data_IF_620691442283
#
_entry.id   IF_620691442283
#
_cell.length_a   1.000
_cell.length_b   1.000
_cell.length_c   1.000
_cell.angle_alpha   90.00
_cell.angle_beta   90.00
_cell.angle_gamma   90.00
#
_symmetry.space_group_name_H-M   'P 1'
#
loop_
_entity.id
_entity.type
_entity.pdbx_description
1 polymer ?
#
# COMPACT_ATOMS: atom_id res chain seq x y z
N UNK A 1 16.20 -21.04 -6.99
CA UNK A 1 15.61 -21.77 -5.89
C UNK A 1 14.79 -19.98 -5.39
N UNK A 2 13.53 -19.82 -4.91
CA UNK A 2 13.50 -18.56 -4.38
C UNK A 2 12.54 -18.80 -3.28
N UNK A 3 13.21 -18.17 -2.45
CA UNK A 3 12.94 -18.27 -1.06
C UNK A 3 11.41 -17.25 -0.90
N UNK A 4 10.30 -17.73 -0.15
CA UNK A 4 9.40 -16.91 0.32
C UNK A 4 8.89 -16.91 1.59
N UNK A 5 8.40 -15.65 2.33
CA UNK A 5 7.94 -16.10 3.10
C UNK A 5 6.15 -15.86 2.92
N UNK A 6 5.34 -16.82 3.39
CA UNK A 6 3.94 -16.54 3.12
C UNK A 6 3.76 -16.09 4.76
N UNK A 7 2.92 -15.01 4.47
CA UNK A 7 1.84 -13.95 5.98
C UNK A 7 0.06 -14.49 5.47
N UNK A 8 0.50 -15.31 6.76
CA UNK A 8 -1.48 -15.44 6.94
C UNK A 8 -2.04 -13.88 8.16
N UNK A 9 -0.82 -13.32 8.98
CA UNK A 9 -0.79 -12.26 9.53
C UNK A 9 1.14 -11.65 9.50
N UNK A 10 0.87 -10.48 8.59
CA UNK A 10 1.72 -9.44 8.82
C UNK A 10 2.79 -9.54 9.73
N UNK A 11 2.27 -9.10 10.94
CA UNK A 11 3.02 -8.96 12.14
C UNK A 11 4.30 -10.82 12.85
N UNK A 12 3.61 -11.66 12.01
CA UNK A 12 4.19 -13.60 12.33
C UNK A 12 4.85 -14.15 10.86
N UNK A 13 6.01 -14.02 10.62
CA UNK A 13 7.31 -14.76 10.00
C UNK A 13 6.53 -16.25 9.69
N UNK A 14 5.24 -16.34 9.30
CA UNK A 14 4.85 -18.01 9.12
C UNK A 14 4.80 -18.56 7.95
N UNK A 15 4.76 -19.67 7.68
CA UNK A 15 4.96 -20.21 6.65
C UNK A 15 6.49 -19.85 5.19
N UNK A 16 7.37 -20.26 6.11
CA UNK A 16 8.18 -20.24 4.71
C UNK A 16 8.38 -20.99 4.01
N UNK A 17 8.33 -21.01 2.77
CA UNK A 17 8.32 -21.70 1.50
C UNK A 17 9.83 -21.64 0.33
N UNK A 18 9.83 -22.54 0.09
CA UNK A 18 10.31 -22.51 -1.31
C UNK A 18 10.13 -23.01 -1.95
N UNK A 19 10.35 -22.19 -3.53
CA UNK A 19 9.95 -22.29 -4.56
C UNK A 19 10.92 -22.47 -5.74
N UNK A 20 10.71 -23.65 -6.02
CA UNK A 20 11.73 -24.71 -7.39
C UNK A 20 10.99 -23.98 -8.76
N UNK A 21 12.11 -23.06 -9.51
CA UNK A 21 11.48 -22.61 -10.67
C UNK A 21 11.87 -22.85 -11.79
N UNK A 22 11.83 -24.07 -12.86
CA UNK A 22 12.33 -24.67 -13.70
C UNK A 22 12.46 -23.52 -15.08
N UNK A 23 12.19 -22.41 -14.93
CA UNK A 23 12.92 -21.60 -16.32
C UNK A 23 12.82 -20.34 -15.59
N UNK A 24 14.53 -19.99 -15.60
CA UNK A 24 15.12 -18.57 -15.23
C UNK A 24 14.99 -17.27 -15.75
N UNK A 25 14.00 -17.28 -16.89
CA UNK A 25 13.49 -15.86 -17.42
C UNK A 25 13.35 -14.59 -16.77
N UNK A 26 12.33 -14.87 -15.81
CA UNK A 26 12.19 -13.73 -14.72
C UNK A 26 12.70 -13.84 -13.75
N UNK A 27 13.58 -12.56 -13.49
CA UNK A 27 14.15 -12.51 -12.21
C UNK A 27 13.31 -11.41 -11.46
N UNK A 28 13.34 -11.92 -10.53
CA UNK A 28 12.50 -11.46 -9.20
C UNK A 28 13.53 -10.92 -7.88
N UNK A 29 13.26 -9.51 -7.54
CA UNK A 29 13.84 -9.14 -6.05
C UNK A 29 13.51 -9.04 -4.67
N UNK A 30 14.00 -8.99 -3.88
CA UNK A 30 13.71 -8.86 -2.46
C UNK A 30 12.87 -7.90 -2.27
N UNK A 31 11.70 -8.16 -1.18
CA UNK A 31 10.31 -7.38 -1.16
C UNK A 31 9.40 -7.50 -2.45
N UNK A 32 9.48 -8.15 -3.55
CA UNK A 32 8.75 -8.41 -4.69
C UNK A 32 7.29 -9.03 -4.52
N UNK A 33 5.93 -8.59 -3.89
CA UNK A 33 5.03 -9.82 -3.89
C UNK A 33 5.06 -10.46 -5.23
N UNK A 34 4.54 -11.91 -5.11
CA UNK A 34 4.65 -12.84 -6.20
C UNK A 34 3.43 -14.14 -5.81
N UNK A 35 2.69 -14.45 -6.43
CA UNK A 35 1.49 -15.28 -6.53
C UNK A 35 1.96 -16.66 -7.40
N UNK A 36 2.22 -17.71 -6.83
CA UNK A 36 2.50 -18.81 -7.30
C UNK A 36 1.49 -19.86 -7.12
N UNK A 37 1.31 -20.62 -8.18
CA UNK A 37 0.38 -21.96 -8.39
C UNK A 37 2.02 -22.99 -8.75
N UNK A 38 1.78 -24.17 -7.69
CA UNK A 38 2.39 -25.38 -8.18
C UNK A 38 2.51 -26.45 -7.44
N UNK A 39 3.13 -27.60 -7.96
CA UNK A 39 3.16 -29.17 -6.92
C UNK A 39 3.78 -28.75 -5.34
N UNK A 40 3.28 -29.18 -4.73
CA UNK A 40 4.40 -29.18 -3.24
C UNK A 40 4.84 -30.64 -3.41
N UNK A 41 5.85 -29.99 -3.16
CA UNK A 41 7.04 -31.43 -2.96
C UNK A 41 7.31 -31.99 -1.95
N UNK A 42 7.49 -31.38 -0.90
CA UNK A 42 7.33 -31.81 0.70
C UNK A 42 7.85 -30.97 1.47
N UNK A 43 9.03 -30.92 2.47
CA UNK A 43 9.41 -30.04 3.24
C UNK A 43 10.70 -29.66 2.90
N UNK A 44 11.29 -28.54 2.85
CA UNK A 44 12.89 -28.58 3.32
C UNK A 44 13.54 -28.11 4.00
N UNK A 45 14.68 -28.13 4.53
CA UNK A 45 15.03 -27.25 5.94
C UNK A 45 15.94 -26.07 4.77
N UNK A 46 15.88 -24.77 5.46
CA UNK A 46 15.79 -23.44 4.97
C UNK A 46 16.86 -22.69 6.43
N UNK A 47 17.97 -21.91 6.37
CA UNK A 47 18.64 -21.00 7.23
C UNK A 47 18.21 -19.67 7.47
N UNK A 48 17.37 -19.08 7.96
CA UNK A 48 16.92 -17.37 7.91
C UNK A 48 17.96 -16.79 8.02
N UNK A 49 18.06 -15.20 7.95
CA UNK A 49 19.31 -14.76 8.01
C UNK A 49 19.91 -14.33 9.66
N UNK A 50 19.11 -14.96 10.92
CA UNK A 50 19.86 -14.89 11.71
C UNK A 50 20.30 -16.43 11.93
N UNK A 51 20.76 -17.06 10.77
CA UNK A 51 21.21 -18.32 11.06
C UNK A 51 20.58 -19.63 11.87
N UNK A 52 18.95 -18.89 12.14
CA UNK A 52 18.37 -20.17 12.53
C UNK A 52 17.58 -20.97 11.34
N UNK A 53 17.79 -22.30 11.94
CA UNK A 53 17.41 -23.69 10.96
C UNK A 53 15.73 -23.46 11.21
N UNK A 54 15.24 -23.44 9.74
CA UNK A 54 13.47 -23.88 9.99
C UNK A 54 13.09 -24.93 8.67
N UNK A 55 12.08 -25.40 8.77
CA UNK A 55 11.40 -26.22 8.14
C UNK A 55 10.30 -25.14 7.08
N UNK A 56 10.61 -25.15 5.93
CA UNK A 56 10.02 -24.86 4.70
C UNK A 56 9.11 -25.91 4.05
N UNK A 57 8.05 -25.27 3.15
CA UNK A 57 7.25 -25.84 2.45
C UNK A 57 8.01 -25.76 0.94
N UNK A 58 8.49 -26.86 0.65
CA UNK A 58 8.77 -27.20 -0.67
C UNK A 58 7.92 -27.39 -2.02
N UNK A 59 7.82 -26.41 -2.82
CA UNK A 59 6.86 -26.13 -4.04
C UNK A 59 7.82 -26.16 -5.77
N UNK A 60 7.02 -26.88 -6.36
CA UNK A 60 7.60 -26.85 -7.84
C UNK A 60 6.27 -26.07 -8.71
N UNK A 61 6.97 -24.64 -8.94
CA UNK A 61 6.29 -23.79 -9.40
C UNK A 61 5.91 -24.22 -10.95
N UNK A 62 4.65 -24.11 -11.24
CA UNK A 62 3.89 -23.97 -12.53
C UNK A 62 3.55 -22.72 -13.31
N UNK A 63 2.95 -21.86 -12.42
CA UNK A 63 3.14 -20.27 -12.74
C UNK A 63 3.47 -19.50 -11.56
N UNK A 64 4.12 -18.36 -11.87
CA UNK A 64 4.55 -17.08 -11.09
C UNK A 64 4.13 -16.07 -11.58
N UNK A 65 3.09 -14.87 -11.05
CA UNK A 65 3.26 -13.80 -10.94
C UNK A 65 2.85 -12.95 -9.99
N UNK A 66 4.29 -11.93 -10.86
CA UNK A 66 4.54 -10.47 -10.15
C UNK A 66 3.11 -10.22 -9.26
N UNK A 67 2.47 -9.66 -8.06
CA UNK A 67 1.46 -8.97 -8.11
C UNK A 67 1.84 -7.69 -6.77
N UNK A 68 0.53 -6.70 -6.45
CA UNK A 68 1.06 -5.87 -6.12
C UNK A 68 0.60 -6.05 -4.17
N UNK A 69 1.23 -5.51 -3.38
CA UNK A 69 1.05 -5.75 -2.18
C UNK A 69 -0.33 -5.80 -1.83
N UNK A 70 -1.27 -4.49 -1.97
CA UNK A 70 -2.41 -4.57 -1.76
C UNK A 70 -3.13 -6.16 -2.25
N UNK A 71 -2.74 -6.41 -3.28
CA UNK A 71 -3.54 -7.74 -4.24
C UNK A 71 -2.92 -8.55 -3.33
N UNK A 72 -1.58 -8.97 -2.80
CA UNK A 72 -1.13 -10.05 -1.75
C UNK A 72 -2.07 -10.12 -0.49
N UNK A 73 -2.29 -8.62 0.46
CA UNK A 73 -2.68 -8.60 1.46
C UNK A 73 -4.83 -8.50 1.30
N UNK A 74 -5.47 -9.36 1.10
CA UNK A 74 -6.70 -8.94 0.47
C UNK A 74 -7.79 -7.95 1.54
N UNK A 75 -8.70 -7.15 1.11
CA UNK A 75 -9.39 -6.79 1.72
C UNK A 75 -10.49 -7.26 2.13
N UNK A 76 -10.90 -7.13 3.77
CA UNK A 76 -12.23 -7.89 4.01
C UNK A 76 -13.76 -6.80 3.64
N UNK A 77 -13.25 -5.64 3.12
CA UNK A 77 -14.67 -4.51 3.07
C UNK A 77 -13.77 -3.59 2.00
N UNK A 78 -14.49 -2.88 0.97
CA UNK A 78 -14.39 -2.01 0.42
C UNK A 78 -15.09 -1.24 0.56
N UNK A 79 -14.76 0.40 0.49
CA UNK A 79 -15.71 1.04 0.22
C UNK A 79 -15.49 2.42 -0.85
N UNK A 80 -16.35 1.96 -2.15
CA UNK A 80 -16.19 2.64 -2.98
C UNK A 80 -16.50 4.00 -2.79
N UNK A 81 -16.05 5.29 -3.02
CA UNK A 81 -16.05 6.75 -2.14
C UNK A 81 -16.41 7.26 -3.53
N UNK A 82 -15.41 7.60 -4.15
CA UNK A 82 -15.92 8.65 -5.78
C UNK A 82 -15.70 10.71 -5.33
N UNK A 83 -15.00 10.44 -4.20
CA UNK A 83 -15.50 11.78 -3.62
C UNK A 83 -14.00 12.87 -3.69
N UNK A 84 -14.30 13.75 -4.81
CA UNK A 84 -13.19 15.08 -5.04
C UNK A 84 -13.55 16.29 -4.69
N UNK A 85 -12.14 16.70 -4.16
CA UNK A 85 -12.15 18.41 -3.71
C UNK A 85 -11.41 18.77 -4.36
N UNK A 86 -11.77 20.08 -4.47
CA UNK A 86 -10.70 20.94 -5.14
C UNK A 86 -9.97 22.56 -4.77
N UNK A 87 -8.45 22.15 -4.33
CA UNK A 87 -8.39 23.30 -3.65
C UNK A 87 -6.84 24.21 -4.67
N UNK A 88 -7.53 25.50 -5.26
CA UNK A 88 -6.59 25.77 -6.00
C UNK A 88 -5.97 26.01 -6.66
N UNK A 89 -6.75 24.74 -7.89
CA UNK A 89 -6.44 24.39 -9.12
C UNK A 89 -5.94 22.99 -8.76
N UNK A 90 -5.79 22.49 -7.79
CA UNK A 90 -5.75 21.16 -7.68
C UNK A 90 -6.75 20.50 -7.33
N UNK A 91 -6.92 19.07 -7.64
CA UNK A 91 -7.92 17.97 -7.32
C UNK A 91 -7.24 16.91 -6.75
N UNK A 92 -7.88 16.67 -5.67
CA UNK A 92 -7.71 15.48 -5.14
C UNK A 92 -9.02 14.23 -4.56
N UNK A 93 -8.99 12.94 -5.35
CA UNK A 93 -9.97 12.09 -5.75
C UNK A 93 -9.57 11.10 -4.16
N UNK A 94 -10.64 10.97 -3.07
CA UNK A 94 -10.26 9.25 -2.55
C UNK A 94 -11.49 8.77 -3.62
N UNK A 95 -10.46 7.69 -3.83
CA UNK A 95 -11.27 6.73 -5.61
C UNK A 95 -12.02 5.67 -4.29
N UNK A 96 -11.55 4.77 -3.61
CA UNK A 96 -12.07 4.20 -2.09
C UNK A 96 -10.92 4.03 -1.61
N UNK A 97 -11.80 3.15 -0.28
CA UNK A 97 -11.09 2.69 0.84
C UNK A 97 -11.35 1.41 1.27
N UNK A 98 -10.49 0.66 1.10
CA UNK A 98 -10.32 -1.03 1.62
C UNK A 98 -9.82 -0.93 3.08
N UNK A 99 -10.34 -1.84 3.83
CA UNK A 99 -10.03 -2.49 4.99
C UNK A 99 -9.45 -4.04 5.43
N UNK A 100 -8.83 -3.70 5.98
CA UNK A 100 -8.15 -5.39 6.42
C UNK A 100 -8.44 -5.72 7.74
N UNK A 101 -7.82 -6.71 8.04
CA UNK A 101 -7.57 -7.24 9.70
C UNK A 101 -7.50 -6.15 10.58
N UNK A 102 -6.70 -5.20 9.95
CA UNK A 102 -5.56 -4.31 10.80
C UNK A 102 -5.63 -3.15 10.65
N UNK A 103 -5.79 -2.87 9.28
CA UNK A 103 -5.50 -1.69 8.31
C UNK A 103 -6.99 -0.87 7.89
N UNK A 104 -6.58 0.57 7.67
CA UNK A 104 -7.30 1.21 6.29
C UNK A 104 -6.72 1.83 5.61
N UNK A 105 -6.89 1.43 3.81
CA UNK A 105 -5.95 1.62 3.34
C UNK A 105 -6.87 2.59 2.23
N UNK A 106 -6.39 3.91 1.96
CA UNK A 106 -7.22 4.99 1.09
C UNK A 106 -6.05 5.06 -0.21
N UNK A 107 -7.39 5.06 -1.00
CA UNK A 107 -7.00 4.93 -2.26
C UNK A 107 -7.03 6.57 -3.37
N UNK A 108 -5.99 7.28 -2.71
CA UNK A 108 -6.18 8.39 -3.80
C UNK A 108 -5.29 8.66 -4.96
N UNK A 109 -6.63 9.98 -5.54
CA UNK A 109 -5.73 10.18 -6.54
C UNK A 109 -5.68 11.89 -6.65
N UNK A 110 -4.08 12.80 -6.89
CA UNK A 110 -3.92 13.87 -7.07
C UNK A 110 -3.64 14.55 -8.28
N UNK A 111 -4.37 15.59 -9.02
CA UNK A 111 -4.21 16.00 -10.39
C UNK A 111 -3.51 17.40 -10.15
N UNK A 112 -2.48 17.61 -10.54
CA UNK A 112 -1.84 19.16 -10.30
C UNK A 112 -2.49 20.08 -11.99
N UNK A 113 -3.77 20.70 -11.69
CA UNK A 113 -3.98 22.11 -12.80
C UNK A 113 -3.43 23.28 -12.42
N UNK A 114 -2.34 23.07 -11.68
CA UNK A 114 -1.47 24.84 -11.55
C UNK A 114 -0.79 25.04 -12.28
N UNK A 115 0.11 26.00 -12.49
CA UNK A 115 1.16 26.18 -13.10
C UNK A 115 2.92 26.28 -12.69
N UNK A 116 2.62 25.74 -10.95
CA UNK A 116 3.40 24.95 -10.59
C UNK A 116 4.11 23.72 -10.21
N UNK A 117 5.08 23.37 -9.92
CA UNK A 117 5.37 22.09 -9.10
C UNK A 117 4.67 21.86 -8.00
N UNK A 118 4.02 21.15 -7.63
CA UNK A 118 3.44 20.45 -6.08
C UNK A 118 3.94 19.45 -5.45
N UNK A 119 4.17 19.58 -4.03
CA UNK A 119 4.38 18.76 -3.12
C UNK A 119 2.85 18.18 -2.25
N UNK A 120 2.70 17.24 -2.18
CA UNK A 120 1.65 16.43 -1.17
C UNK A 120 2.57 16.28 0.07
N UNK A 121 1.98 16.08 1.22
CA UNK A 121 2.07 15.83 2.22
C UNK A 121 1.40 14.07 3.20
N UNK A 122 1.88 12.79 2.25
CA UNK A 122 1.24 12.03 2.83
C UNK A 122 1.57 11.62 4.12
N UNK A 123 2.54 11.75 4.66
CA UNK A 123 2.98 11.55 5.59
C UNK A 123 2.42 12.15 6.84
N UNK A 124 1.91 13.30 6.55
CA UNK A 124 1.03 14.17 7.57
C UNK A 124 -0.22 13.77 7.55
N UNK A 125 -0.93 13.15 6.86
CA UNK A 125 -2.55 12.82 6.38
C UNK A 125 -3.09 11.66 7.55
N UNK A 126 -4.51 12.35 8.23
CA UNK A 126 -4.64 12.20 9.21
C UNK A 126 -6.65 11.62 9.07
N UNK A 127 -6.63 10.22 9.69
CA UNK A 127 -7.58 10.00 9.18
C UNK A 127 -8.76 9.43 10.93
N UNK A 128 -9.36 10.77 10.52
CA UNK A 128 -10.19 10.61 11.78
C UNK A 128 -11.36 9.98 11.97
N UNK A 129 -11.96 9.33 13.15
CA UNK A 129 -13.15 9.00 13.87
C UNK A 129 -13.26 8.84 15.14
N UNK A 130 -14.84 9.18 15.39
CA UNK A 130 -15.11 9.11 16.48
C UNK A 130 -14.20 9.74 17.52
N UNK A 131 -14.11 10.97 17.35
CA UNK A 131 -13.16 11.77 18.04
C UNK A 131 -11.48 11.34 18.19
N UNK A 132 -11.23 10.25 17.67
CA UNK A 132 -9.75 9.38 17.23
C UNK A 132 -9.20 10.07 15.82
N UNK A 133 -8.36 10.31 16.21
CA UNK A 133 -7.41 10.54 14.86
C UNK A 133 -6.16 9.77 15.25
N UNK A 134 -6.25 9.29 13.67
CA UNK A 134 -4.99 7.79 13.10
C UNK A 134 -4.07 8.67 12.63
N UNK A 135 -2.97 8.64 12.72
CA UNK A 135 -1.68 9.46 11.71
C UNK A 135 -1.44 8.13 10.68
N UNK A 136 -1.10 8.67 9.44
CA UNK A 136 -0.67 7.65 8.48
C UNK A 136 0.62 6.70 8.66
N UNK A 137 0.83 5.36 8.62
CA UNK A 137 1.61 4.55 8.58
C UNK A 137 2.28 4.72 7.21
N UNK A 138 3.40 5.47 7.05
CA UNK A 138 3.91 5.33 5.74
C UNK A 138 5.56 4.50 5.43
N UNK A 139 5.83 4.49 7.58
CA UNK A 139 7.00 3.60 7.50
C UNK A 139 6.39 2.19 7.01
N UNK A 140 5.48 1.72 7.04
CA UNK A 140 5.44 0.24 6.23
C UNK A 140 5.36 0.32 4.86
N UNK A 141 7.32 -0.47 5.03
CA UNK A 141 7.67 -0.43 3.45
C UNK A 141 6.67 -1.96 2.96
N UNK A 142 5.82 -2.74 3.59
CA UNK A 142 4.76 -3.61 2.84
C UNK A 142 4.53 -2.86 1.82
N UNK A 143 4.36 -1.81 1.39
CA UNK A 143 3.14 -1.21 0.66
C UNK A 143 4.29 -0.50 -0.36
N UNK A 144 5.68 -0.27 -0.27
CA UNK A 144 6.18 0.45 -1.42
C UNK A 144 5.81 0.52 -2.66
N UNK A 145 5.60 -0.50 -3.58
CA UNK A 145 4.91 -0.51 -4.50
C UNK A 145 3.75 0.44 -5.10
N UNK A 146 3.16 0.70 -4.13
CA UNK A 146 1.61 1.51 -3.94
C UNK A 146 1.71 3.06 -2.91
N UNK A 147 2.85 3.41 -2.62
CA UNK A 147 2.92 4.52 -1.37
C UNK A 147 2.80 5.97 -2.56
N UNK A 148 1.56 6.43 -1.82
CA UNK A 148 1.73 7.55 -2.29
C UNK A 148 3.06 8.66 -2.88
N UNK A 149 3.18 9.12 -3.93
CA UNK A 149 4.39 9.92 -4.08
C UNK A 149 4.12 11.48 -4.11
N UNK A 150 5.59 11.96 -3.43
CA UNK A 150 5.13 13.50 -2.70
C UNK A 150 4.82 14.54 -4.05
N UNK A 151 5.67 14.39 -4.76
CA UNK A 151 6.08 15.71 -6.36
C UNK A 151 4.75 15.45 -7.01
N UNK A 152 4.15 16.45 -7.69
CA UNK A 152 3.34 16.32 -8.55
C UNK A 152 4.02 17.55 -10.06
N UNK A 153 4.58 17.59 -11.15
CA UNK A 153 4.97 18.45 -11.70
C UNK A 153 3.48 19.02 -12.40
N UNK A 154 3.56 19.72 -13.05
CA UNK A 154 2.41 20.96 -14.01
C UNK A 154 2.04 20.19 -14.62
N UNK A 155 0.48 20.29 -14.48
CA UNK A 155 -0.52 18.90 -15.33
C UNK A 155 -0.40 17.25 -15.01
N UNK A 156 0.76 17.01 -14.58
CA UNK A 156 0.71 15.43 -13.93
C UNK A 156 -0.81 14.87 -12.87
N UNK A 157 -0.43 13.81 -13.07
CA UNK A 157 -1.44 13.58 -12.10
C UNK A 157 -0.94 11.82 -11.79
N UNK A 158 -0.80 11.84 -9.91
CA UNK A 158 -0.50 10.44 -9.60
C UNK A 158 -1.53 9.77 -8.55
N UNK A 159 -1.19 8.66 -7.98
CA UNK A 159 -2.52 7.41 -7.17
C UNK A 159 -1.23 7.27 -6.58
N UNK A 160 -2.18 6.38 -5.22
CA UNK A 160 -1.45 6.02 -4.54
C UNK A 160 -2.52 5.17 -3.35
N UNK A 161 -1.76 5.12 -2.39
CA UNK A 161 -2.02 4.15 -1.26
C UNK A 161 -1.63 5.37 -0.11
N UNK A 162 -2.80 5.34 1.08
CA UNK A 162 -1.83 5.96 2.37
C UNK A 162 -2.85 5.18 3.31
N UNK A 163 -1.56 4.67 4.21
CA UNK A 163 -2.71 3.40 5.16
C UNK A 163 -2.49 3.86 6.89
N UNK A 164 -3.29 3.65 7.17
CA UNK A 164 -3.76 3.84 8.70
C UNK A 164 -4.42 2.79 9.27
N UNK A 165 -4.18 2.67 10.43
CA UNK A 165 -5.13 2.01 11.47
C UNK A 165 -6.46 1.45 11.06
N UNK A 166 -6.92 -0.01 11.40
CA UNK A 166 -7.87 0.02 10.78
C UNK A 166 -9.53 1.08 11.99
N UNK A 167 -10.23 1.47 10.64
CA UNK A 167 -11.52 2.05 11.45
C UNK A 167 -12.75 1.41 11.37
N UNK A 168 -13.90 2.01 12.01
CA UNK A 168 -14.91 0.94 11.89
C UNK A 168 -15.79 1.49 10.48
N UNK A 169 -16.32 0.60 9.20
CA UNK A 169 -16.62 1.22 8.16
C UNK A 169 -18.40 1.59 8.35
N UNK A 170 -18.89 1.36 9.48
CA UNK A 170 -19.98 1.15 10.01
C UNK A 170 -20.26 3.04 10.53
N UNK A 171 -19.16 3.87 10.71
CA UNK A 171 -19.25 4.85 11.40
C UNK A 171 -18.43 6.28 10.21
N UNK A 172 -19.21 7.57 10.17
CA UNK A 172 -18.15 8.28 9.53
C UNK A 172 -16.93 8.46 9.74
N UNK A 173 -16.37 8.89 8.80
CA UNK A 173 -14.75 9.29 9.32
C UNK A 173 -14.23 10.56 7.96
N UNK A 174 -13.70 11.41 8.48
CA UNK A 174 -12.63 12.37 7.90
C UNK A 174 -11.47 12.04 7.43
N UNK A 175 -10.92 12.21 6.29
CA UNK A 175 -9.56 12.00 5.98
C UNK A 175 -9.03 13.50 5.32
N UNK A 176 -7.47 13.84 6.04
CA UNK A 176 -6.77 14.97 5.61
C UNK A 176 -5.48 14.59 4.92
N UNK A 177 -5.93 15.56 3.92
CA UNK A 177 -4.22 15.51 3.13
C UNK A 177 -3.77 16.95 3.12
N UNK A 178 -2.37 17.34 2.91
CA UNK A 178 -2.03 18.88 3.31
C UNK A 178 -1.15 18.64 1.78
N UNK A 179 -0.61 20.00 1.33
CA UNK A 179 0.12 20.00 0.16
C UNK A 179 0.64 21.39 0.14
N UNK A 180 1.74 21.87 -0.24
CA UNK A 180 2.32 23.22 -1.47
C UNK A 180 2.86 23.54 -2.34
N UNK A 181 2.77 24.37 -2.98
CA UNK A 181 4.13 24.42 -3.90
C UNK A 181 5.29 24.26 -3.44
N UNK A 182 6.28 23.94 -4.53
CA UNK A 182 7.85 23.84 -3.94
C UNK A 182 8.63 25.24 -3.95
N UNK A 183 7.94 26.18 -4.04
CA UNK A 183 8.91 27.25 -4.08
C UNK A 183 8.63 28.59 -2.90
N UNK A 184 8.56 27.58 -1.53
CA UNK A 184 8.15 28.77 -0.33
C UNK A 184 6.35 28.58 0.52
N UNK A 185 5.76 27.91 0.07
CA UNK A 185 4.36 27.44 1.11
C UNK A 185 3.67 28.74 0.48
N UNK A 186 3.59 29.26 -0.95
CA UNK A 186 2.76 30.28 -1.12
C UNK A 186 1.38 29.90 -1.24
N UNK A 187 1.15 28.55 -1.67
CA UNK A 187 0.10 27.79 -2.19
C UNK A 187 -0.16 26.71 -1.16
N UNK A 188 -0.78 26.83 -0.21
CA UNK A 188 -1.26 25.87 0.83
C UNK A 188 -2.41 25.10 0.41
N UNK A 189 -2.67 23.44 0.80
CA UNK A 189 -3.72 22.48 -0.40
C UNK A 189 -3.99 22.12 1.08
N UNK A 190 -5.22 22.43 1.74
CA UNK A 190 -5.59 21.41 2.62
C UNK A 190 -6.98 21.12 2.08
N UNK A 191 -6.38 19.52 1.92
CA UNK A 191 -7.68 18.85 1.54
C UNK A 191 -8.12 18.13 2.73
N UNK A 192 -9.95 18.85 2.95
CA UNK A 192 -10.67 17.55 3.47
C UNK A 192 -11.65 16.75 2.90
N UNK A 193 -12.40 15.51 3.46
CA UNK A 193 -12.67 14.77 2.73
C UNK A 193 -13.74 14.06 3.96
N UNK A 194 -14.97 14.35 3.80
CA UNK A 194 -15.88 13.73 4.83
C UNK A 194 -16.32 13.17 4.40
N UNK A 195 -16.84 11.62 5.03
CA UNK A 195 -17.32 10.01 4.29
C UNK A 195 -18.03 9.76 5.15
N UNK A 196 -19.47 9.43 4.87
CA UNK A 196 -20.91 8.65 5.82
C UNK A 196 -20.70 6.96 5.49
#
# INVERSE_FOLDING_TARGET
>A
EIHLQGYEDFAKQEHPTVVVVSDNKVKYEDGEYIKVKGKVLGKAQVVDAESTEMTAVKLEAKKIQKIKSTDAIPSEETLDIGYDVKVKGVSATVQKVDLTSDETRVYIKVKNGTKKNIEIYPDQSILSQDGNDYESDLENYLYDDVHMQKNIKVGASISGVIIFKRIDSNLPFKFTLEGADNEGNELELPFSFEMQ
#
